data_IF_944516608334
#
_entry.id   IF_944516608334
#
_cell.length_a   1.000
_cell.length_b   1.000
_cell.length_c   1.000
_cell.angle_alpha   90.00
_cell.angle_beta   90.00
_cell.angle_gamma   90.00
#
_symmetry.space_group_name_H-M   'P 1'
#
loop_
_entity.id
_entity.type
_entity.pdbx_description
1 polymer ?
#
# COMPACT_ATOMS: atom_id res chain seq x y z
N UNK A 1 24.17 -4.49 1.53
CA UNK A 1 23.06 -4.78 3.01
C UNK A 1 23.68 -4.54 4.07
N UNK A 2 23.13 -2.93 4.46
CA UNK A 2 23.12 -2.38 5.41
C UNK A 2 22.07 -3.43 6.02
N UNK A 3 22.47 -3.05 7.79
CA UNK A 3 21.73 -3.56 8.70
C UNK A 3 20.66 -3.61 8.77
N UNK A 4 20.40 -1.89 8.83
CA UNK A 4 19.07 -1.52 8.90
C UNK A 4 17.98 -2.26 7.66
N UNK A 5 18.27 -2.16 5.87
CA UNK A 5 17.58 -3.19 5.16
C UNK A 5 17.36 -4.04 5.63
N UNK A 6 18.12 -5.38 6.20
CA UNK A 6 17.88 -6.60 6.62
C UNK A 6 16.25 -6.28 7.68
N UNK A 7 16.42 -5.06 8.61
CA UNK A 7 15.79 -5.03 9.49
C UNK A 7 14.32 -4.81 9.15
N UNK A 8 14.61 -3.88 7.99
CA UNK A 8 12.97 -3.60 6.84
C UNK A 8 12.77 -4.27 6.39
N UNK A 9 13.24 -5.43 5.85
CA UNK A 9 12.49 -6.74 5.02
C UNK A 9 11.98 -7.70 6.41
N UNK A 10 12.79 -7.64 7.37
CA UNK A 10 12.36 -8.81 8.67
C UNK A 10 10.63 -8.22 8.87
N UNK A 11 10.68 -6.79 9.08
CA UNK A 11 9.57 -5.85 9.75
C UNK A 11 8.01 -5.97 8.50
N UNK A 12 8.39 -5.44 7.00
CA UNK A 12 7.97 -5.90 6.29
C UNK A 12 7.13 -7.18 6.37
N UNK A 13 8.31 -8.39 5.87
CA UNK A 13 7.93 -9.85 5.69
C UNK A 13 6.90 -10.44 7.34
N UNK A 14 7.08 -9.85 8.21
CA UNK A 14 6.35 -9.79 9.44
C UNK A 14 4.79 -9.25 9.03
N UNK A 15 4.98 -7.68 8.20
CA UNK A 15 3.63 -7.43 8.40
C UNK A 15 2.87 -7.88 7.31
N UNK A 16 3.18 -8.55 6.64
CA UNK A 16 2.70 -9.55 5.60
C UNK A 16 2.46 -10.95 5.91
N UNK A 17 2.76 -11.44 7.03
CA UNK A 17 2.38 -12.47 7.30
C UNK A 17 1.18 -12.14 8.19
N UNK A 18 1.42 -11.00 9.21
CA UNK A 18 0.53 -10.85 9.82
C UNK A 18 -1.10 -10.19 9.22
N UNK A 19 -0.81 -9.42 7.99
CA UNK A 19 -2.12 -9.39 6.91
C UNK A 19 -2.56 -10.80 6.60
N UNK A 20 -1.49 -12.03 6.16
CA UNK A 20 -2.35 -13.16 5.95
C UNK A 20 -3.15 -13.69 7.15
N UNK A 21 -2.45 -13.85 8.04
CA UNK A 21 -3.61 -14.08 9.87
C UNK A 21 -4.38 -12.90 10.04
N UNK A 22 -5.26 -12.09 9.41
CA UNK A 22 -5.41 -11.24 9.60
C UNK A 22 -5.60 -10.47 10.82
N UNK A 23 -4.46 -10.15 11.42
CA UNK A 23 -4.23 -9.59 12.61
C UNK A 23 -4.01 -8.30 12.36
N UNK A 24 -4.28 -7.28 13.60
CA UNK A 24 -4.77 -6.18 14.27
C UNK A 24 -3.20 -5.40 14.13
N UNK A 25 -2.40 -6.10 14.12
CA UNK A 25 -0.73 -6.03 14.28
C UNK A 25 -0.35 -5.45 13.02
N UNK A 26 -1.10 -6.11 12.10
CA UNK A 26 0.21 -5.87 10.96
C UNK A 26 0.00 -4.69 10.51
N UNK A 27 -1.00 -3.91 10.98
CA UNK A 27 -0.92 -2.26 10.24
C UNK A 27 0.43 -1.27 11.16
N UNK A 28 0.66 -1.70 12.42
CA UNK A 28 1.72 -1.38 13.05
C UNK A 28 2.88 -1.54 12.68
N UNK A 29 2.85 -3.11 11.95
CA UNK A 29 4.27 -3.46 11.26
C UNK A 29 4.75 -2.85 10.08
N UNK A 30 3.26 -2.67 9.14
CA UNK A 30 3.41 -2.24 7.97
C UNK A 30 4.02 -0.57 7.96
N UNK A 31 2.97 -0.13 8.63
CA UNK A 31 3.55 1.57 9.39
C UNK A 31 5.02 1.64 9.30
N UNK A 32 6.06 0.72 10.32
CA UNK A 32 6.94 0.64 11.00
C UNK A 32 7.81 0.37 9.62
N UNK A 33 7.68 -0.74 8.54
CA UNK A 33 8.20 -1.04 7.65
C UNK A 33 8.17 0.26 6.40
N UNK A 34 7.18 1.08 6.29
CA UNK A 34 6.74 2.34 5.36
C UNK A 34 8.10 3.49 5.75
N UNK A 35 8.18 3.68 7.76
CA UNK A 35 8.81 4.59 8.00
C UNK A 35 10.10 3.99 7.41
N UNK A 36 10.43 2.75 7.73
CA UNK A 36 12.01 2.09 7.24
C UNK A 36 12.63 2.60 5.47
N UNK A 37 11.69 1.89 4.74
CA UNK A 37 11.45 2.62 3.67
C UNK A 37 11.71 3.82 3.15
N UNK A 38 11.18 4.76 3.62
CA UNK A 38 11.04 6.19 3.57
C UNK A 38 12.52 6.93 4.01
N UNK A 39 13.61 6.17 5.20
CA UNK A 39 14.47 6.21 5.65
C UNK A 39 15.29 6.09 4.23
N UNK A 40 15.16 4.62 4.12
CA UNK A 40 16.13 4.42 3.00
C UNK A 40 15.96 5.12 1.73
N UNK A 41 14.81 5.18 1.24
CA UNK A 41 15.01 6.02 -0.29
C UNK A 41 15.26 7.43 0.07
N UNK A 42 14.95 8.33 0.96
CA UNK A 42 15.70 9.45 1.42
C UNK A 42 17.05 9.43 1.40
N UNK A 43 17.90 8.35 2.28
CA UNK A 43 19.10 8.01 2.00
C UNK A 43 19.56 8.12 0.41
N UNK A 44 19.18 7.11 -0.13
CA UNK A 44 19.30 7.08 -1.59
C UNK A 44 19.22 8.32 -2.37
N UNK A 45 18.59 9.41 -1.58
CA UNK A 45 17.62 10.73 -2.85
C UNK A 45 17.06 10.39 -3.66
N UNK A 46 16.65 9.27 -3.40
CA UNK A 46 15.03 9.20 -4.06
C UNK A 46 13.78 9.60 -3.78
N UNK A 47 13.99 11.01 -3.67
CA UNK A 47 12.36 11.76 -3.40
C UNK A 47 10.95 11.15 -3.84
N UNK A 48 10.81 10.91 -4.91
CA UNK A 48 9.72 10.34 -5.43
C UNK A 48 9.26 9.33 -4.51
N UNK A 49 10.04 8.43 -4.24
CA UNK A 49 9.90 6.99 -3.79
C UNK A 49 9.16 7.26 -2.12
N UNK A 50 9.98 8.35 -1.84
CA UNK A 50 10.13 8.69 0.30
C UNK A 50 8.69 9.20 -0.21
N UNK A 51 8.40 10.06 -0.84
CA UNK A 51 7.07 10.58 -0.87
C UNK A 51 6.21 9.90 -0.70
N UNK A 52 6.36 8.48 -2.07
CA UNK A 52 5.26 8.00 -1.85
C UNK A 52 5.20 6.91 -0.63
N UNK A 53 5.98 6.76 -0.11
CA UNK A 53 6.30 5.96 1.12
C UNK A 53 4.98 6.79 2.43
N UNK A 54 5.28 8.12 1.99
CA UNK A 54 4.41 9.04 3.31
C UNK A 54 2.95 8.34 2.64
N UNK A 55 2.31 8.64 1.24
CA UNK A 55 1.43 8.07 0.85
C UNK A 55 0.60 6.80 1.71
N UNK A 56 1.44 5.79 1.18
CA UNK A 56 1.27 4.00 1.81
C UNK A 56 0.71 4.76 3.43
N UNK A 57 1.90 5.45 3.97
CA UNK A 57 1.82 5.67 5.31
C UNK A 57 0.44 6.48 5.87
N UNK A 58 -0.66 6.91 5.36
CA UNK A 58 -1.27 7.84 4.95
C UNK A 58 -2.49 6.45 4.94
N UNK A 59 -2.20 5.73 3.90
CA UNK A 59 -3.55 4.44 3.68
C UNK A 59 -3.56 4.14 4.58
N UNK A 60 -2.39 3.39 5.21
CA UNK A 60 -1.85 2.59 5.95
C UNK A 60 -2.79 2.69 7.52
N UNK A 61 -2.89 4.18 7.84
CA UNK A 61 -4.01 4.22 8.78
C UNK A 61 -5.38 4.28 8.75
N UNK A 62 -5.73 4.88 7.86
CA UNK A 62 -7.15 4.43 6.79
C UNK A 62 -7.50 3.06 6.61
N UNK A 63 -6.75 2.43 6.71
CA UNK A 63 -7.03 0.81 6.59
C UNK A 63 -7.03 0.31 7.86
N UNK A 64 -6.02 0.85 9.10
CA UNK A 64 -6.51 0.35 10.61
C UNK A 64 -7.48 1.18 10.95
N UNK A 65 -7.99 2.86 10.97
CA UNK A 65 -9.04 2.58 11.23
C UNK A 65 -10.51 2.16 10.49
N UNK A 66 -10.59 1.75 9.62
CA UNK A 66 -11.85 1.17 8.75
C UNK A 66 -11.95 -0.40 9.32
N UNK A 67 -10.74 -1.27 9.84
CA UNK A 67 -10.28 -2.44 10.87
C UNK A 67 -10.86 -2.80 11.92
N UNK A 68 -10.54 -1.18 12.97
CA UNK A 68 -11.07 -1.00 14.13
C UNK A 68 -12.42 -0.54 14.09
N UNK A 69 -13.19 -0.25 13.31
CA UNK A 69 -14.44 0.33 13.25
C UNK A 69 -15.57 -1.34 12.92
N UNK A 70 -14.45 -2.31 11.66
CA UNK A 70 -15.05 -3.60 10.98
C UNK A 70 -14.92 -4.40 12.19
N UNK A 71 -14.13 -4.21 13.50
CA UNK A 71 -14.50 -4.98 14.65
C UNK A 71 -16.01 -5.19 15.76
N UNK A 72 -16.46 -3.89 15.26
CA UNK A 72 -17.96 -3.75 16.12
C UNK A 72 -18.75 -4.46 15.34
N UNK A 73 -18.62 -4.88 14.44
CA UNK A 73 -20.39 -4.94 13.48
C UNK A 73 -20.12 -6.80 13.37
N UNK A 74 -18.99 -7.78 13.10
CA UNK A 74 -19.07 -9.05 13.35
C UNK A 74 -18.24 -9.79 13.91
N UNK A 75 -18.28 -10.70 14.57
CA UNK A 75 -17.51 -12.11 15.09
C UNK A 75 -16.82 -12.69 13.92
N UNK A 76 -17.25 -12.71 12.81
CA UNK A 76 -17.00 -13.13 11.48
C UNK A 76 -16.53 -12.67 10.31
N UNK A 77 -15.09 -12.42 10.16
CA UNK A 77 -14.56 -12.05 9.12
C UNK A 77 -15.15 -12.63 7.72
N UNK A 78 -16.07 -11.94 7.14
CA UNK A 78 -17.22 -12.41 5.99
C UNK A 78 -16.28 -12.02 5.04
N UNK A 79 -15.84 -12.57 4.03
CA UNK A 79 -15.38 -12.48 2.79
C UNK A 79 -16.80 -11.32 1.88
N UNK A 80 -16.11 -10.04 2.10
CA UNK A 80 -17.11 -9.37 0.70
C UNK A 80 -16.71 -9.41 -0.72
N UNK A 81 -17.43 -10.17 -1.19
CA UNK A 81 -17.21 -10.22 -2.76
C UNK A 81 -17.58 -8.97 -3.42
N UNK A 82 -16.94 -8.38 -4.11
CA UNK A 82 -16.65 -7.07 -4.82
C UNK A 82 -17.42 -7.76 -5.91
N UNK A 83 -18.11 -7.01 -6.70
CA UNK A 83 -18.86 -6.66 -7.79
C UNK A 83 -17.50 -6.36 -8.92
N UNK A 84 -17.55 -7.12 -10.18
CA UNK A 84 -16.28 -6.89 -11.11
C UNK A 84 -16.68 -5.89 -11.62
N UNK A 85 -17.83 -5.05 -11.85
CA UNK A 85 -17.97 -3.91 -12.14
C UNK A 85 -17.07 -2.71 -11.13
N UNK A 86 -17.77 -3.04 -9.70
CA UNK A 86 -16.90 -1.97 -9.05
C UNK A 86 -15.27 -2.18 -8.93
N UNK A 87 -14.66 -3.42 -9.56
CA UNK A 87 -13.13 -3.37 -9.27
C UNK A 87 -12.68 -3.12 -10.61
N UNK A 88 -13.61 -2.71 -11.73
CA UNK A 88 -12.75 -2.13 -12.56
C UNK A 88 -13.43 -0.47 -12.64
N UNK A 89 -14.33 -0.08 -12.24
CA UNK A 89 -14.49 1.21 -11.90
C UNK A 89 -12.69 1.56 -10.74
N UNK A 90 -12.93 0.91 -10.17
CA UNK A 90 -12.00 1.27 -8.57
C UNK A 90 -10.39 1.11 -9.58
N UNK A 91 -10.01 0.49 -10.41
CA UNK A 91 -8.71 -0.06 -10.95
C UNK A 91 -9.19 1.43 -12.23
N UNK A 92 -9.87 1.55 -12.82
CA UNK A 92 -9.96 2.73 -13.56
C UNK A 92 -9.19 4.41 -12.64
N UNK A 93 -10.22 4.31 -11.40
CA UNK A 93 -9.95 5.98 -11.00
C UNK A 93 -8.64 5.47 -10.65
N UNK A 94 -7.99 4.35 -9.60
CA UNK A 94 -6.66 4.12 -9.93
C UNK A 94 -5.74 4.65 -10.73
N UNK A 95 -6.13 4.27 -12.06
CA UNK A 95 -5.16 4.47 -12.97
C UNK A 95 -5.14 5.70 -13.65
N UNK A 96 -6.06 6.31 -13.34
CA UNK A 96 -6.12 7.79 -13.66
C UNK A 96 -5.35 8.82 -12.44
N UNK A 97 -5.84 8.34 -10.69
CA UNK A 97 -4.97 9.01 -9.86
C UNK A 97 -3.52 8.63 -9.64
N UNK A 98 -2.95 7.78 -10.21
CA UNK A 98 -1.45 7.29 -10.39
C UNK A 98 -1.35 7.87 -11.99
N UNK A 99 -1.89 8.05 -13.17
CA UNK A 99 -1.23 9.17 -13.91
C UNK A 99 -1.62 10.91 -13.05
N UNK A 100 -2.43 10.85 -12.68
CA UNK A 100 -2.26 12.72 -12.00
C UNK A 100 -1.14 12.85 -11.24
N UNK A 101 -1.12 11.56 -10.35
CA UNK A 101 0.26 11.51 -9.25
C UNK A 101 1.46 11.30 -10.00
N UNK A 102 1.70 10.57 -11.02
CA UNK A 102 2.75 10.28 -11.94
C UNK A 102 3.32 11.45 -12.78
N UNK A 103 2.48 12.47 -13.19
CA UNK A 103 2.04 13.56 -13.68
C UNK A 103 3.07 14.57 -12.65
N UNK A 104 2.41 14.60 -11.00
CA UNK A 104 3.11 15.44 -10.01
C UNK A 104 4.30 15.24 -9.98
N UNK A 105 4.55 13.99 -9.90
CA UNK A 105 5.97 13.62 -9.83
C UNK A 105 7.00 13.78 -11.04
N UNK A 106 6.38 14.03 -12.15
CA UNK A 106 7.46 14.43 -13.45
C UNK A 106 7.57 15.61 -12.82
N UNK A 107 6.86 16.76 -12.67
CA UNK A 107 7.01 18.01 -12.57
C UNK A 107 7.57 18.39 -11.39
N UNK A 108 8.13 17.72 -10.49
CA UNK A 108 8.38 18.13 -9.33
C UNK A 108 9.83 17.14 -9.16
N UNK A 109 10.44 15.91 -9.72
CA UNK A 109 11.10 14.61 -9.26
C UNK A 109 11.71 14.48 -11.01
N UNK A 110 13.50 14.31 -10.95
CA UNK A 110 13.94 13.41 -12.03
C UNK A 110 13.94 12.05 -11.82
N UNK A 111 13.05 11.63 -12.03
CA UNK A 111 12.52 9.89 -11.67
C UNK A 111 13.09 10.06 -13.50
N UNK A 112 13.34 8.37 -13.45
CA UNK A 112 13.91 7.99 -14.56
C UNK A 112 12.67 7.01 -15.53
N UNK A 113 11.57 7.10 -15.01
CA UNK A 113 10.18 6.42 -15.78
C UNK A 113 9.28 6.87 -14.08
N UNK A 114 8.56 7.83 -14.22
CA UNK A 114 7.95 8.66 -13.49
C UNK A 114 6.12 8.17 -13.21
N UNK A 115 5.86 7.77 -14.63
CA UNK A 115 4.44 7.56 -14.93
C UNK A 115 4.25 5.72 -14.46
N UNK A 116 5.33 4.72 -14.90
CA UNK A 116 5.39 3.37 -14.78
C UNK A 116 5.46 3.14 -13.04
N UNK A 117 6.46 3.99 -12.62
CA UNK A 117 6.12 3.77 -10.71
C UNK A 117 5.55 4.10 -9.83
N UNK A 118 4.66 5.46 -10.36
CA UNK A 118 3.50 6.10 -9.75
C UNK A 118 2.18 4.88 -10.26
N UNK A 119 2.47 4.49 -10.70
CA UNK A 119 1.41 3.91 -11.67
C UNK A 119 1.37 2.05 -10.30
N UNK A 120 1.94 1.59 -10.49
CA UNK A 120 2.31 0.20 -9.55
C UNK A 120 2.27 0.87 -7.98
N UNK A 121 2.70 1.69 -7.93
CA UNK A 121 2.55 2.98 -6.83
C UNK A 121 1.01 2.75 -6.59
N UNK A 122 0.27 3.50 -7.17
CA UNK A 122 -0.95 3.80 -7.12
C UNK A 122 -2.33 2.51 -7.06
N UNK A 123 -1.42 1.36 -8.13
CA UNK A 123 -2.12 -0.13 -7.42
C UNK A 123 -1.41 -0.78 -6.63
N UNK A 124 -0.50 -0.71 -6.03
CA UNK A 124 -0.26 -1.35 -4.35
C UNK A 124 -0.83 -0.41 -3.37
N UNK A 125 -1.41 0.95 -3.10
CA UNK A 125 -2.06 1.68 -2.64
C UNK A 125 -3.93 1.16 -3.04
N UNK A 126 -4.12 0.93 -3.94
CA UNK A 126 -5.53 0.17 -4.22
C UNK A 126 -5.63 -1.41 -3.93
N UNK A 127 -4.72 -2.07 -3.97
CA UNK A 127 -4.51 -3.10 -2.94
C UNK A 127 -4.20 -3.10 -1.66
N UNK A 128 -3.76 -2.28 -1.02
CA UNK A 128 -3.83 -1.85 0.12
C UNK A 128 -5.16 -1.50 0.91
N UNK A 129 -5.87 -0.58 0.12
CA UNK A 129 -7.29 -0.48 0.60
C UNK A 129 -8.41 -1.71 0.25
N UNK A 130 -7.94 -2.58 -0.66
CA UNK A 130 -8.69 -3.90 -1.12
C UNK A 130 -8.12 -4.84 0.26
N UNK A 131 -7.19 -4.91 0.53
CA UNK A 131 -6.79 -5.03 1.96
C UNK A 131 -7.76 -5.04 3.33
N UNK A 132 -7.70 -3.44 3.46
CA UNK A 132 -8.05 -2.84 4.36
C UNK A 132 -10.11 -3.12 4.57
N UNK A 133 -10.48 -3.65 2.98
CA UNK A 133 -11.72 -3.86 2.80
C UNK A 133 -12.08 -5.06 3.20
N UNK A 134 -10.98 -6.37 3.45
CA UNK A 134 -11.05 -7.54 3.14
C UNK A 134 -11.97 -8.22 1.84
N UNK A 135 -11.22 -7.17 0.26
CA UNK A 135 -11.29 -7.95 -0.26
C UNK A 135 -10.92 -9.32 -0.76
N UNK A 136 -10.64 -10.20 -0.97
CA UNK A 136 -9.76 -11.46 -1.60
C UNK A 136 -9.00 -10.81 -3.20
N UNK A 137 -9.77 -10.02 -3.58
CA UNK A 137 -9.40 -9.76 -4.90
C UNK A 137 -7.96 -8.77 -4.64
N UNK A 138 -7.58 -8.52 -3.45
CA UNK A 138 -6.45 -7.91 -3.47
C UNK A 138 -5.15 -8.66 -3.78
N UNK A 139 -5.23 -10.27 -3.55
CA UNK A 139 -4.56 -10.99 -3.76
C UNK A 139 -3.50 -11.04 -5.19
N UNK A 140 -4.36 -10.62 -5.87
CA UNK A 140 -4.69 -11.03 -7.86
C UNK A 140 -3.43 -9.50 -7.99
N UNK A 141 -4.21 -8.21 -7.24
CA UNK A 141 -3.13 -7.12 -7.69
C UNK A 141 -1.95 -7.27 -6.73
N UNK A 142 -1.86 -7.51 -5.94
CA UNK A 142 -0.47 -7.84 -4.96
C UNK A 142 0.56 -8.82 -5.83
N UNK A 143 -0.19 -9.93 -6.98
CA UNK A 143 0.34 -11.10 -7.87
C UNK A 143 1.23 -9.94 -9.01
N UNK A 144 0.18 -9.08 -9.69
CA UNK A 144 0.35 -8.21 -10.88
C UNK A 144 1.46 -7.21 -10.76
N UNK A 145 1.35 -6.38 -9.59
CA UNK A 145 2.23 -5.19 -8.95
C UNK A 145 3.70 -6.06 -8.32
#
# INVERSE_FOLDING_TARGET
MSPLEIVAVIISVIGVGLTIKRNMWCWWFNFLAFVLYAYLFFTFKLYGETILQFFFMVVNFYGFYHWLKGKQVDHDIRIEPISPKLVIIQMLITAVGGVIFGLSLKHFTDAAVPMLDSQLAAFSLLATYWTSRKHIATWILWVFV
#
